data_IF_440655891112
#
_entry.id   IF_440655891112
#
_cell.length_a   1.000
_cell.length_b   1.000
_cell.length_c   1.000
_cell.angle_alpha   90.00
_cell.angle_beta   90.00
_cell.angle_gamma   90.00
#
_symmetry.space_group_name_H-M   'P 1'
#
loop_
_entity.id
_entity.type
_entity.pdbx_description
1 polymer ?
#
# COMPACT_ATOMS: atom_id res chain seq x y z
N UNK A 1 -28.32 -42.43 -79.50
CA UNK A 1 -27.64 -43.93 -78.89
C UNK A 1 -26.26 -43.76 -77.88
N UNK A 2 -25.89 -44.22 -76.99
CA UNK A 2 -26.21 -45.14 -76.37
C UNK A 2 -26.50 -44.54 -74.69
N UNK A 3 -27.47 -45.40 -74.07
CA UNK A 3 -27.63 -45.06 -72.39
C UNK A 3 -26.20 -45.87 -71.64
N UNK A 4 -25.71 -45.72 -70.58
CA UNK A 4 -25.78 -46.82 -69.15
C UNK A 4 -25.55 -45.83 -67.87
N UNK A 5 -26.32 -46.22 -66.77
CA UNK A 5 -26.44 -46.21 -65.90
C UNK A 5 -25.37 -45.98 -64.77
N UNK A 6 -25.29 -45.93 -63.90
CA UNK A 6 -26.44 -46.16 -62.52
C UNK A 6 -25.41 -46.22 -60.66
N UNK A 7 -25.52 -45.52 -60.31
CA UNK A 7 -25.91 -45.37 -58.66
C UNK A 7 -25.85 -44.50 -57.65
N UNK A 8 -26.73 -44.34 -57.05
CA UNK A 8 -27.27 -44.05 -55.84
C UNK A 8 -26.23 -44.48 -54.87
N UNK A 9 -25.65 -43.76 -54.05
CA UNK A 9 -25.19 -43.85 -52.55
C UNK A 9 -24.69 -42.48 -52.05
N UNK A 10 -25.64 -42.06 -50.67
CA UNK A 10 -25.64 -42.23 -49.30
C UNK A 10 -24.42 -41.29 -49.19
N UNK A 11 -24.44 -39.65 -49.12
CA UNK A 11 -23.77 -38.95 -47.84
C UNK A 11 -23.86 -39.33 -46.83
N UNK A 12 -22.61 -40.13 -45.95
CA UNK A 12 -22.78 -40.52 -44.49
C UNK A 12 -21.87 -39.33 -43.95
N UNK A 13 -23.03 -38.69 -43.18
CA UNK A 13 -22.56 -37.70 -42.24
C UNK A 13 -21.65 -37.77 -41.34
N UNK A 14 -19.97 -38.16 -41.75
CA UNK A 14 -19.25 -38.65 -40.61
C UNK A 14 -19.04 -36.95 -39.53
N UNK A 15 -19.69 -37.11 -38.87
CA UNK A 15 -19.13 -36.23 -37.75
C UNK A 15 -18.29 -36.65 -37.09
N UNK A 16 -16.99 -35.85 -37.96
CA UNK A 16 -15.52 -36.28 -36.73
C UNK A 16 -15.82 -35.13 -35.58
N UNK A 17 -16.31 -36.14 -34.41
CA UNK A 17 -16.29 -35.50 -33.12
C UNK A 17 -14.65 -36.05 -32.69
N UNK A 18 -13.47 -34.96 -33.34
CA UNK A 18 -12.26 -34.19 -32.29
C UNK A 18 -12.36 -34.88 -30.92
N UNK A 19 -12.19 -35.28 -30.53
CA UNK A 19 -11.59 -35.19 -28.87
C UNK A 19 -10.85 -34.06 -28.80
N UNK A 20 -11.39 -32.99 -28.20
CA UNK A 20 -10.84 -31.63 -27.53
C UNK A 20 -10.19 -32.58 -26.26
N UNK A 21 -8.47 -32.38 -27.04
CA UNK A 21 -7.54 -32.82 -25.80
C UNK A 21 -7.68 -30.87 -25.35
N UNK A 22 -8.21 -31.34 -24.06
CA UNK A 22 -7.87 -30.28 -23.32
C UNK A 22 -6.16 -30.40 -22.96
N UNK A 23 -6.14 -28.99 -23.61
CA UNK A 23 -4.39 -29.12 -22.93
C UNK A 23 -4.86 -29.17 -21.08
N UNK A 24 -4.34 -29.09 -20.02
CA UNK A 24 -4.54 -28.53 -18.97
C UNK A 24 -3.07 -27.27 -18.77
N UNK A 25 -3.53 -25.87 -18.95
CA UNK A 25 -2.67 -25.45 -19.03
C UNK A 25 -2.32 -24.45 -17.73
N UNK A 26 -2.86 -25.91 -16.39
CA UNK A 26 -2.72 -25.09 -15.34
C UNK A 26 -1.92 -25.49 -14.11
N UNK A 27 -0.89 -26.27 -14.49
CA UNK A 27 0.32 -26.66 -13.32
C UNK A 27 1.83 -26.15 -13.91
N UNK A 28 1.98 -26.29 -14.76
CA UNK A 28 3.08 -25.32 -15.39
C UNK A 28 3.38 -23.71 -14.88
N UNK A 29 2.37 -23.05 -14.26
CA UNK A 29 2.96 -21.78 -14.11
C UNK A 29 3.28 -21.29 -12.93
N UNK A 30 2.94 -22.30 -11.98
CA UNK A 30 3.22 -22.38 -10.13
C UNK A 30 4.35 -22.98 -9.80
N UNK A 31 5.29 -23.48 -11.01
CA UNK A 31 6.57 -23.72 -10.34
C UNK A 31 7.26 -22.97 -9.82
N UNK A 32 7.19 -21.38 -10.49
CA UNK A 32 8.10 -20.13 -10.27
C UNK A 32 7.97 -20.31 -8.43
N UNK A 33 7.44 -20.39 -7.86
CA UNK A 33 6.92 -20.48 -6.38
C UNK A 33 7.55 -21.80 -5.68
N UNK A 34 7.91 -22.92 -6.51
CA UNK A 34 8.77 -23.86 -6.00
C UNK A 34 9.98 -23.22 -6.46
N UNK A 35 10.74 -22.93 -7.08
CA UNK A 35 11.71 -22.55 -7.48
C UNK A 35 12.03 -21.44 -6.38
N UNK A 36 11.60 -20.04 -5.90
CA UNK A 36 11.68 -19.43 -4.79
C UNK A 36 11.65 -20.13 -3.22
N UNK A 37 10.89 -20.69 -2.96
CA UNK A 37 10.55 -21.21 -1.46
C UNK A 37 11.96 -22.52 -1.42
N UNK A 38 12.38 -23.10 -2.27
CA UNK A 38 14.04 -23.72 -2.42
C UNK A 38 15.23 -22.38 -2.44
N UNK A 39 14.84 -20.84 -2.69
CA UNK A 39 16.16 -20.21 -3.39
C UNK A 39 17.06 -20.13 -1.87
N UNK A 40 17.74 -19.98 -2.01
CA UNK A 40 19.17 -19.79 -1.21
C UNK A 40 19.38 -18.84 -0.82
N UNK A 41 19.22 -17.68 -1.81
CA UNK A 41 19.79 -16.34 -1.87
C UNK A 41 18.89 -15.65 -2.49
N UNK A 42 18.62 -14.05 -2.03
CA UNK A 42 18.13 -13.08 -2.52
C UNK A 42 18.86 -12.65 -3.52
N UNK A 43 18.56 -12.50 -5.07
CA UNK A 43 19.22 -12.46 -6.69
C UNK A 43 18.40 -10.62 -7.21
N UNK A 44 19.76 -10.35 -7.51
CA UNK A 44 19.09 -9.26 -8.34
C UNK A 44 18.80 -9.91 -9.87
N UNK A 45 18.47 -9.33 -11.29
CA UNK A 45 18.22 -9.92 -12.65
C UNK A 45 19.62 -10.07 -13.02
N UNK A 46 20.73 -9.31 -12.77
CA UNK A 46 22.06 -9.62 -13.39
C UNK A 46 23.27 -10.27 -12.21
N UNK A 47 23.93 -11.45 -11.75
CA UNK A 47 24.76 -11.67 -11.31
C UNK A 47 25.85 -11.66 -11.93
N UNK A 48 26.99 -11.10 -11.05
CA UNK A 48 28.44 -10.52 -11.86
C UNK A 48 28.32 -9.95 -13.16
N UNK A 49 28.86 -9.93 -13.99
CA UNK A 49 28.96 -9.75 -15.30
C UNK A 49 27.97 -10.04 -16.29
N UNK A 50 27.57 -10.77 -16.67
CA UNK A 50 26.21 -11.36 -17.12
C UNK A 50 25.22 -12.68 -16.94
N UNK A 51 25.40 -12.80 -15.96
CA UNK A 51 24.17 -14.12 -15.40
C UNK A 51 23.27 -13.87 -15.25
N UNK A 52 22.30 -14.40 -16.10
CA UNK A 52 20.90 -13.89 -15.52
C UNK A 52 20.38 -14.65 -14.52
N UNK A 53 19.87 -14.41 -13.31
CA UNK A 53 19.03 -15.31 -12.49
C UNK A 53 17.92 -15.83 -12.38
N UNK A 54 18.13 -17.38 -12.54
CA UNK A 54 17.02 -18.04 -12.65
C UNK A 54 16.12 -17.46 -11.14
N UNK A 55 16.28 -17.03 -10.41
CA UNK A 55 15.13 -17.34 -8.78
C UNK A 55 14.74 -15.72 -9.06
N UNK A 56 15.54 -14.82 -9.32
CA UNK A 56 14.83 -13.23 -10.14
C UNK A 56 14.09 -13.82 -11.53
N UNK A 57 14.15 -14.63 -12.39
CA UNK A 57 13.61 -14.51 -13.45
C UNK A 57 12.09 -15.75 -12.38
N UNK A 58 12.07 -16.41 -11.43
CA UNK A 58 10.95 -16.98 -10.97
C UNK A 58 9.84 -15.52 -10.74
N UNK A 59 11.14 -15.22 -9.56
CA UNK A 59 10.53 -13.65 -9.28
C UNK A 59 9.00 -13.13 -9.98
N UNK A 60 9.80 -12.59 -11.06
CA UNK A 60 9.30 -12.17 -12.00
C UNK A 60 8.10 -12.87 -12.59
N UNK A 61 8.08 -13.96 -12.63
CA UNK A 61 7.20 -14.65 -13.17
C UNK A 61 6.20 -14.76 -12.46
N UNK A 62 6.61 -14.43 -10.85
CA UNK A 62 5.04 -14.54 -10.02
C UNK A 62 4.41 -13.74 -10.04
N UNK A 63 5.13 -12.56 -10.30
CA UNK A 63 4.48 -11.14 -10.35
C UNK A 63 3.21 -11.06 -11.36
N UNK A 64 3.58 -12.14 -12.17
CA UNK A 64 2.61 -12.13 -13.77
C UNK A 64 1.25 -13.07 -13.16
N UNK A 65 1.38 -13.73 -12.32
CA UNK A 65 0.36 -14.74 -12.35
C UNK A 65 -0.68 -13.86 -11.46
N UNK A 66 -0.24 -12.88 -11.17
CA UNK A 66 -1.34 -12.00 -9.76
C UNK A 66 -2.12 -12.57 -8.84
N UNK A 67 -1.14 -12.82 -7.84
CA UNK A 67 -1.24 -13.84 -6.89
C UNK A 67 -2.24 -12.89 -6.04
N UNK A 68 -3.65 -13.54 -5.03
CA UNK A 68 -3.57 -12.69 -4.13
C UNK A 68 -2.49 -12.48 -2.94
N UNK A 69 -1.92 -10.94 -2.64
CA UNK A 69 -1.33 -10.61 -1.88
C UNK A 69 -1.30 -11.37 -0.07
N UNK A 70 -2.69 -11.74 0.43
CA UNK A 70 -2.96 -11.98 1.41
C UNK A 70 -3.61 -13.71 1.31
N UNK A 71 -3.27 -14.08 0.17
CA UNK A 71 -3.71 -15.50 -0.18
C UNK A 71 -3.10 -16.52 0.23
N UNK A 72 -3.44 -18.15 0.12
CA UNK A 72 -2.45 -18.76 0.80
C UNK A 72 -1.66 -19.34 -0.12
N UNK A 73 -1.24 -19.19 -1.22
CA UNK A 73 0.24 -20.05 -1.75
C UNK A 73 1.14 -18.62 -1.08
N UNK A 74 1.46 -17.38 -1.14
CA UNK A 74 1.85 -16.60 -0.29
C UNK A 74 2.53 -17.01 1.21
N UNK A 75 1.28 -16.98 1.96
CA UNK A 75 1.25 -17.53 3.26
C UNK A 75 2.36 -18.96 3.42
N UNK A 76 1.48 -20.40 2.49
CA UNK A 76 2.42 -21.02 2.13
C UNK A 76 3.86 -21.32 1.83
N UNK A 77 4.44 -20.09 1.05
CA UNK A 77 5.96 -19.67 0.83
C UNK A 77 6.45 -19.04 2.14
N UNK A 78 5.38 -18.12 3.16
CA UNK A 78 5.89 -17.36 4.42
C UNK A 78 6.30 -18.63 5.56
N UNK A 79 5.74 -20.09 5.13
CA UNK A 79 5.75 -20.55 6.49
C UNK A 79 6.82 -21.89 6.01
N UNK A 80 6.58 -22.01 5.03
CA UNK A 80 7.31 -23.27 4.56
C UNK A 80 9.15 -23.25 3.63
N UNK A 81 8.82 -21.93 2.88
CA UNK A 81 9.99 -21.56 2.25
C UNK A 81 11.01 -21.38 3.06
N UNK A 82 12.44 -21.45 2.40
CA UNK A 82 13.63 -20.65 2.81
C UNK A 82 13.56 -19.55 3.24
N UNK A 83 15.01 -19.03 3.87
CA UNK A 83 14.84 -17.36 4.54
C UNK A 83 14.64 -17.07 3.28
N UNK A 84 15.23 -17.08 1.98
CA UNK A 84 15.29 -16.22 0.78
C UNK A 84 13.72 -16.22 0.31
N UNK A 85 12.93 -17.62 0.57
CA UNK A 85 11.45 -17.30 -0.51
C UNK A 85 10.64 -17.04 0.62
N UNK A 86 10.87 -16.53 1.93
CA UNK A 86 10.19 -15.53 3.10
C UNK A 86 10.35 -14.56 2.21
N UNK A 87 10.94 -14.01 2.26
CA UNK A 87 11.50 -12.49 1.88
C UNK A 87 10.73 -12.13 0.49
N UNK A 88 10.76 -12.95 -1.12
CA UNK A 88 10.72 -12.92 -1.76
C UNK A 88 8.73 -13.14 -1.86
N UNK A 89 8.31 -14.27 -1.13
CA UNK A 89 6.91 -13.75 -0.44
C UNK A 89 6.64 -12.24 -0.40
N UNK A 90 7.43 -11.72 0.62
CA UNK A 90 7.04 -10.34 1.05
C UNK A 90 7.41 -9.45 0.05
N UNK A 91 8.31 -9.22 -1.10
CA UNK A 91 8.55 -8.40 -2.55
C UNK A 91 7.33 -8.93 -2.83
N UNK A 92 6.63 -10.04 -3.37
CA UNK A 92 5.92 -10.45 -4.30
C UNK A 92 4.58 -9.50 -3.78
N UNK A 93 4.31 -9.84 -2.59
CA UNK A 93 3.17 -9.05 -1.86
C UNK A 93 2.92 -7.83 -2.15
N UNK A 94 4.27 -7.09 -1.73
CA UNK A 94 4.42 -5.90 -2.15
C UNK A 94 4.39 -5.10 -3.27
N UNK A 95 4.51 -5.76 -4.22
CA UNK A 95 4.15 -5.14 -5.76
C UNK A 95 2.83 -5.52 -6.04
N UNK A 96 2.60 -6.35 -5.26
CA UNK A 96 1.08 -6.55 -5.98
C UNK A 96 0.32 -5.77 -4.82
N UNK A 97 0.21 -5.44 -3.74
CA UNK A 97 -0.20 -4.91 -2.33
C UNK A 97 0.59 -4.12 -1.57
N UNK A 98 1.08 -3.26 -1.85
CA UNK A 98 2.08 -2.18 -0.52
C UNK A 98 1.16 -2.73 0.63
N UNK A 99 0.34 -2.41 1.45
CA UNK A 99 -0.02 -2.79 2.31
C UNK A 99 0.58 -4.22 3.00
N UNK A 100 -0.52 -5.32 2.33
CA UNK A 100 0.08 -6.25 2.92
C UNK A 100 1.64 -6.98 2.49
N UNK A 101 2.40 -6.26 1.75
CA UNK A 101 3.99 -6.11 1.81
C UNK A 101 4.79 -6.08 3.18
N UNK A 102 3.96 -4.96 3.44
CA UNK A 102 4.56 -4.19 4.57
C UNK A 102 4.25 -5.22 5.96
N UNK A 103 3.08 -5.64 5.85
CA UNK A 103 2.25 -6.55 6.96
C UNK A 103 3.37 -8.13 7.12
N UNK A 104 3.49 -8.42 6.13
CA UNK A 104 4.48 -9.66 5.89
C UNK A 104 5.64 -9.04 6.49
N UNK A 105 6.33 -8.52 5.99
CA UNK A 105 7.84 -7.99 6.49
C UNK A 105 7.47 -7.60 7.84
N UNK A 106 6.57 -7.23 8.52
CA UNK A 106 6.62 -7.22 10.43
C UNK A 106 6.89 -8.32 10.67
N UNK A 107 6.24 -9.20 10.11
CA UNK A 107 6.33 -11.22 10.47
C UNK A 107 7.64 -11.08 10.70
N UNK A 108 8.56 -10.91 9.92
CA UNK A 108 10.28 -11.32 10.13
C UNK A 108 11.09 -10.63 10.44
N UNK A 109 10.26 -9.37 11.19
CA UNK A 109 11.21 -8.88 11.75
C UNK A 109 12.31 -9.27 13.26
N UNK A 110 11.53 -10.85 13.81
CA UNK A 110 12.32 -11.73 14.45
C UNK A 110 12.89 -12.81 13.91
N UNK A 111 13.00 -12.83 12.77
CA UNK A 111 13.16 -14.06 11.88
C UNK A 111 15.40 -13.85 11.85
N UNK A 112 15.99 -13.86 12.83
CA UNK A 112 17.14 -14.10 12.39
C UNK A 112 17.88 -15.35 11.43
N UNK A 113 17.13 -16.11 10.88
CA UNK A 113 17.28 -16.77 9.92
C UNK A 113 18.75 -16.35 8.97
N UNK A 114 19.47 -17.04 8.87
CA UNK A 114 20.44 -16.38 7.63
C UNK A 114 20.24 -16.82 6.05
N UNK A 115 20.73 -15.01 5.41
CA UNK A 115 20.36 -15.57 3.89
C UNK A 115 21.61 -14.68 3.18
N UNK A 116 21.64 -15.39 2.19
CA UNK A 116 22.65 -14.34 0.97
C UNK A 116 22.31 -13.64 0.19
N UNK A 117 22.31 -12.75 -0.10
CA UNK A 117 22.19 -11.24 -0.62
C UNK A 117 23.46 -11.85 -1.83
N UNK A 118 22.97 -11.44 -3.63
CA UNK A 118 23.54 -12.14 -4.34
C UNK A 118 23.09 -10.88 -5.47
N UNK A 119 23.75 -9.10 -5.59
CA UNK A 119 23.25 -8.44 -7.09
C UNK A 119 24.81 -7.74 -7.04
N UNK A 120 24.89 -8.06 -8.75
CA UNK A 120 26.22 -7.51 -9.74
C UNK A 120 27.22 -8.19 -9.07
N UNK A 121 28.36 -7.75 -8.50
CA UNK A 121 29.67 -8.18 -8.22
C UNK A 121 29.41 -8.67 -6.45
N UNK A 122 28.47 -8.09 -5.80
CA UNK A 122 28.24 -8.35 -4.32
C UNK A 122 27.73 -9.70 -3.84
N UNK A 123 28.33 -10.27 -2.48
CA UNK A 123 27.99 -11.60 -2.23
C UNK A 123 27.74 -11.09 -0.46
N UNK A 124 26.80 -11.38 0.31
CA UNK A 124 27.03 -10.41 1.61
C UNK A 124 26.23 -12.06 2.32
N UNK A 125 26.21 -12.13 3.37
CA UNK A 125 25.63 -13.00 4.38
C UNK A 125 24.77 -11.79 5.37
N UNK A 126 23.11 -11.77 5.15
CA UNK A 126 22.38 -11.24 6.69
C UNK A 126 21.59 -11.91 6.95
N UNK A 127 20.75 -11.50 7.96
CA UNK A 127 19.85 -11.84 8.15
C UNK A 127 18.28 -11.79 7.93
N UNK A 128 17.65 -12.21 7.83
CA UNK A 128 15.89 -11.89 7.08
C UNK A 128 15.46 -11.07 8.05
N UNK A 129 15.84 -10.36 9.78
CA UNK A 129 15.05 -9.65 10.47
C UNK A 129 15.79 -8.41 10.14
N UNK A 130 17.34 -8.13 9.87
CA UNK A 130 17.86 -6.88 9.01
C UNK A 130 17.23 -6.70 7.88
N UNK A 131 17.46 -7.31 7.02
CA UNK A 131 16.09 -7.26 5.65
C UNK A 131 14.95 -6.49 5.89
N UNK A 132 14.05 -7.01 6.30
CA UNK A 132 13.21 -6.76 6.43
C UNK A 132 12.89 -5.51 7.62
N UNK A 133 13.52 -5.39 8.56
CA UNK A 133 13.70 -4.22 9.03
C UNK A 133 14.07 -2.59 8.41
N UNK A 134 15.03 -3.11 7.85
CA UNK A 134 15.56 -1.71 6.15
C UNK A 134 14.38 -1.75 5.39
N UNK A 135 14.03 -2.86 5.08
CA UNK A 135 12.80 -2.65 3.92
C UNK A 135 11.79 -1.91 4.76
N UNK A 136 11.07 -1.88 5.87
CA UNK A 136 10.13 -1.14 6.44
C UNK A 136 10.33 0.27 6.51
N UNK A 137 11.67 0.32 6.93
CA UNK A 137 12.36 2.00 7.02
C UNK A 137 12.43 2.15 5.64
N UNK A 138 13.19 2.26 5.00
CA UNK A 138 13.56 2.66 3.63
C UNK A 138 12.88 2.16 2.16
N UNK A 139 12.08 1.43 2.47
CA UNK A 139 11.34 0.74 1.29
C UNK A 139 11.83 0.00 0.33
N UNK A 140 13.42 -0.13 0.36
CA UNK A 140 13.63 -0.69 -0.71
C UNK A 140 14.84 -1.12 0.17
N UNK A 141 15.62 -2.25 -0.41
CA UNK A 141 16.73 -2.82 0.31
C UNK A 141 17.58 -3.20 -0.71
N UNK A 142 19.06 -2.33 -0.58
CA UNK A 142 20.19 -2.36 -1.53
C UNK A 142 19.65 -2.30 -2.92
N UNK A 143 20.22 -2.98 -3.79
CA UNK A 143 20.07 -2.76 -5.19
C UNK A 143 18.86 -3.90 -5.79
N UNK A 144 18.42 -4.62 -4.90
CA UNK A 144 16.95 -5.22 -5.33
C UNK A 144 16.05 -4.81 -6.38
N UNK A 145 15.79 -5.02 -7.06
CA UNK A 145 14.63 -4.17 -7.89
C UNK A 145 13.43 -4.55 -7.42
N UNK A 146 12.59 -3.44 -6.79
CA UNK A 146 11.47 -3.49 -6.58
C UNK A 146 10.66 -2.43 -7.97
N UNK A 147 9.44 -2.25 -8.66
CA UNK A 147 9.15 -2.11 -9.12
C UNK A 147 8.12 -0.54 -8.95
N UNK A 148 8.35 -0.67 -7.80
CA UNK A 148 7.29 0.38 -7.34
C UNK A 148 8.03 1.87 -7.04
N UNK A 149 9.57 1.41 -7.11
CA UNK A 149 10.54 2.33 -7.00
C UNK A 149 10.73 3.28 -8.69
N UNK A 150 10.53 2.50 -9.52
CA UNK A 150 10.61 3.06 -10.76
C UNK A 150 9.51 3.34 -11.71
N UNK A 151 7.80 3.18 -11.08
CA UNK A 151 6.83 3.26 -11.68
C UNK A 151 5.60 3.72 -10.60
N UNK A 152 5.87 4.73 -9.87
CA UNK A 152 5.04 5.88 -9.48
C UNK A 152 4.43 6.85 -10.80
N UNK A 153 3.92 6.42 -11.28
CA UNK A 153 2.55 6.99 -10.70
C UNK A 153 1.43 5.68 -10.82
N UNK A 154 1.44 4.99 -9.68
CA UNK A 154 0.08 4.11 -9.56
C UNK A 154 -0.38 4.84 -7.97
N UNK A 155 -1.72 4.13 -8.22
CA UNK A 155 -2.90 4.37 -7.29
C UNK A 155 -2.53 3.24 -6.66
N UNK A 156 -2.54 3.05 -5.70
CA UNK A 156 -2.87 2.01 -3.82
C UNK A 156 -3.37 3.83 -3.54
N UNK A 157 -4.28 3.79 -2.30
CA UNK A 157 -4.56 4.97 -1.20
C UNK A 157 -3.59 4.31 -0.06
N UNK A 158 -2.08 4.21 -0.04
CA UNK A 158 -1.12 3.72 1.15
C UNK A 158 -1.25 5.14 2.72
N UNK A 159 -1.74 6.15 1.89
CA UNK A 159 -2.50 7.39 2.77
C UNK A 159 -3.76 7.03 3.79
N UNK A 160 -4.76 6.45 2.72
CA UNK A 160 -5.87 5.89 3.45
C UNK A 160 -5.63 5.12 4.62
N UNK A 161 -5.02 4.43 5.23
CA UNK A 161 -4.33 3.51 6.13
C UNK A 161 -2.97 3.70 6.93
N UNK A 162 -2.08 5.31 6.59
CA UNK A 162 -0.87 5.47 7.27
C UNK A 162 -1.25 5.98 8.81
N UNK A 163 -0.46 5.86 9.47
CA UNK A 163 -1.00 5.46 11.04
C UNK A 163 -1.12 7.04 11.40
N UNK A 164 -0.56 7.88 10.75
CA UNK A 164 -0.71 9.78 10.89
C UNK A 164 -2.31 10.12 10.70
N UNK A 165 -2.93 9.25 9.27
CA UNK A 165 -4.51 9.38 8.83
C UNK A 165 -5.58 8.89 9.92
N UNK A 166 -4.84 7.24 9.97
CA UNK A 166 -5.78 6.88 11.43
C UNK A 166 -6.03 8.04 12.71
N UNK A 167 -4.63 8.41 13.28
CA UNK A 167 -4.73 9.37 14.36
C UNK A 167 -5.66 10.19 14.01
N UNK A 168 -5.64 10.93 12.84
CA UNK A 168 -6.71 12.20 12.40
C UNK A 168 -7.98 12.03 12.30
N UNK A 169 -8.61 10.67 11.88
CA UNK A 169 -9.59 10.20 11.34
C UNK A 169 -10.47 9.87 13.13
N UNK A 170 -9.41 9.30 13.89
CA UNK A 170 -10.35 9.34 15.26
C UNK A 170 -9.76 10.17 16.42
N UNK A 171 -9.12 11.05 15.64
CA UNK A 171 -8.84 12.28 16.65
C UNK A 171 -9.65 13.24 17.79
N UNK A 172 -9.42 12.87 18.92
CA UNK A 172 -10.64 13.04 20.23
C UNK A 172 -10.54 14.80 20.34
N UNK A 173 -9.68 15.18 19.59
CA UNK A 173 -9.16 16.88 20.72
C UNK A 173 -8.46 17.44 19.67
N UNK A 174 -9.06 19.03 19.53
CA UNK A 174 -8.38 20.07 18.15
C UNK A 174 -7.08 20.68 19.19
N UNK A 175 -6.09 20.59 18.53
CA UNK A 175 -5.24 21.22 19.79
C UNK A 175 -3.85 22.19 18.49
N UNK A 176 -3.19 22.99 19.33
CA UNK A 176 -2.63 23.93 18.80
C UNK A 176 -0.61 23.98 18.77
N UNK A 177 -0.19 23.14 19.24
CA UNK A 177 0.81 22.19 19.51
C UNK A 177 1.56 21.93 20.94
N UNK A 178 1.28 22.53 21.88
CA UNK A 178 1.72 22.50 23.31
C UNK A 178 0.87 22.43 24.12
N UNK A 179 0.56 21.21 25.08
CA UNK A 179 -0.55 21.00 26.06
C UNK A 179 -0.14 21.05 26.95
N UNK A 180 -0.45 21.44 28.20
CA UNK A 180 -0.06 21.40 30.01
C UNK A 180 1.28 22.21 29.74
N UNK A 181 1.43 22.17 31.25
CA UNK A 181 2.48 22.60 32.17
C UNK A 181 4.01 21.21 32.31
N UNK A 182 4.35 20.02 31.26
CA UNK A 182 4.66 19.19 31.08
C UNK A 182 5.17 19.15 29.85
N UNK A 183 4.62 19.93 28.22
CA UNK A 183 5.59 20.60 27.54
C UNK A 183 5.51 19.26 26.02
N UNK A 184 4.51 18.15 26.37
CA UNK A 184 4.50 16.88 25.43
C UNK A 184 3.01 17.36 24.20
N UNK A 185 3.65 17.72 23.48
CA UNK A 185 3.01 17.93 21.80
C UNK A 185 1.72 16.28 21.41
N UNK A 186 0.17 17.05 21.54
CA UNK A 186 -0.72 15.73 21.06
C UNK A 186 -0.42 15.31 19.95
N UNK A 187 -0.93 13.31 20.08
CA UNK A 187 -0.48 12.71 19.53
C UNK A 187 -1.07 13.06 17.70
N UNK A 188 -2.51 13.20 18.00
CA UNK A 188 -3.45 14.48 17.19
C UNK A 188 -2.65 15.87 16.46
N UNK A 189 -2.12 16.50 17.19
CA UNK A 189 -0.82 17.34 16.25
C UNK A 189 0.07 16.70 15.69
N UNK A 190 0.64 16.17 16.22
CA UNK A 190 1.48 15.24 15.32
C UNK A 190 1.53 14.77 14.01
N UNK A 191 0.44 14.15 14.44
CA UNK A 191 -0.48 13.27 13.01
C UNK A 191 -0.72 14.40 12.16
N UNK A 192 -0.84 15.41 12.24
CA UNK A 192 -1.70 17.04 11.65
C UNK A 192 0.04 17.44 10.60
N UNK A 193 0.88 17.47 11.76
CA UNK A 193 2.41 17.56 11.27
C UNK A 193 3.06 16.83 10.30
N UNK A 194 2.67 15.29 10.41
CA UNK A 194 2.96 14.75 9.59
C UNK A 194 2.32 14.69 8.44
N UNK A 195 1.18 14.65 8.02
CA UNK A 195 0.08 14.77 7.83
C UNK A 195 0.72 15.63 6.50
N UNK A 196 0.91 17.85 7.06
CA UNK A 196 1.21 18.25 6.57
C UNK A 196 2.86 18.16 5.05
N UNK A 197 3.71 17.43 6.01
CA UNK A 197 4.74 16.93 4.88
C UNK A 197 4.12 16.16 3.99
N UNK A 198 3.36 15.60 4.11
CA UNK A 198 2.69 14.47 2.21
C UNK A 198 2.52 15.37 1.81
N UNK A 199 1.44 16.22 2.03
CA UNK A 199 1.09 17.24 0.61
C UNK A 199 0.03 17.00 0.14
N UNK A 200 0.42 17.13 -1.32
CA UNK A 200 -0.79 17.10 -2.70
C UNK A 200 -1.34 15.70 -2.41
N UNK A 201 -0.54 14.66 -2.00
CA UNK A 201 -0.64 13.18 -2.51
C UNK A 201 -1.67 12.96 -1.71
N UNK A 202 -1.95 12.81 -0.13
CA UNK A 202 -2.95 12.46 1.01
C UNK A 202 -4.23 13.51 0.63
N UNK A 203 -4.42 14.19 -0.21
CA UNK A 203 -5.37 15.14 -0.38
C UNK A 203 -6.93 14.58 -0.65
N UNK A 204 -6.88 13.44 -1.01
CA UNK A 204 -8.20 12.35 -1.34
C UNK A 204 -8.31 11.93 0.09
N UNK A 205 -7.59 11.61 0.56
CA UNK A 205 -7.57 10.54 2.40
C UNK A 205 -7.88 11.31 2.71
N UNK A 206 -7.63 12.53 2.81
CA UNK A 206 -7.92 13.91 3.70
C UNK A 206 -9.55 14.73 3.41
N UNK A 207 -10.48 14.38 2.34
CA UNK A 207 -11.29 15.02 1.63
C UNK A 207 -12.34 13.71 2.31
N UNK A 208 -12.07 12.66 2.40
CA UNK A 208 -12.71 11.16 3.01
C UNK A 208 -12.49 11.80 4.80
N UNK A 209 -11.89 12.16 5.14
CA UNK A 209 -11.73 12.31 6.84
C UNK A 209 -12.90 13.46 7.17
N UNK A 210 -12.50 14.89 6.36
CA UNK A 210 -13.61 15.83 6.68
C UNK A 210 -14.91 15.35 6.22
N UNK A 211 -15.11 13.91 6.30
CA UNK A 211 -16.70 13.57 5.18
C UNK A 211 -17.06 12.82 6.87
N UNK A 212 -16.24 11.74 7.01
CA UNK A 212 -16.77 10.43 7.76
C UNK A 212 -15.60 10.32 9.29
N UNK A 213 -14.61 11.08 8.84
CA UNK A 213 -13.91 11.28 10.43
C UNK A 213 -14.63 11.90 11.60
N UNK A 214 -13.90 11.88 13.20
CA UNK A 214 -14.20 12.63 13.91
C UNK A 214 -14.19 14.01 14.24
N UNK A 215 -15.52 14.76 15.05
CA UNK A 215 -15.26 16.11 14.99
C UNK A 215 -13.75 17.06 14.43
N UNK A 216 -12.63 16.66 15.54
CA UNK A 216 -11.82 17.23 15.38
C UNK A 216 -10.88 16.57 13.86
N UNK A 217 -11.07 15.48 14.05
CA UNK A 217 -10.41 15.27 12.40
C UNK A 217 -11.18 15.46 11.20
N UNK A 218 -12.13 16.11 11.25
CA UNK A 218 -12.50 17.02 9.81
C UNK A 218 -12.10 18.58 9.73
N UNK A 219 -12.04 19.14 11.16
CA UNK A 219 -11.09 20.27 11.33
C UNK A 219 -9.52 20.16 10.79
N UNK A 220 -8.90 19.15 11.47
CA UNK A 220 -7.82 18.93 11.28
C UNK A 220 -7.19 18.81 9.31
N UNK A 221 -8.18 17.65 8.86
CA UNK A 221 -8.35 17.56 7.50
C UNK A 221 -8.89 18.90 6.36
N UNK A 222 -10.11 19.39 6.97
CA UNK A 222 -10.01 20.36 6.19
C UNK A 222 -9.26 21.46 5.81
N UNK A 223 -8.54 22.14 7.40
CA UNK A 223 -7.35 22.63 7.03
C UNK A 223 -5.83 22.27 6.22
N UNK A 224 -5.75 21.25 6.19
CA UNK A 224 -4.62 20.21 5.41
C UNK A 224 -5.02 20.80 4.30
N UNK A 225 -6.50 20.03 3.82
CA UNK A 225 -6.97 20.31 2.28
C UNK A 225 -6.90 21.84 1.49
N UNK A 226 -7.24 22.72 2.78
CA UNK A 226 -6.72 24.31 2.36
C UNK A 226 -5.41 24.67 2.26
N UNK A 227 -4.44 23.75 2.71
CA UNK A 227 -2.86 24.59 2.82
C UNK A 227 -2.10 23.35 1.13
N UNK A 228 -2.70 22.50 1.01
CA UNK A 228 -2.64 21.96 -0.32
C UNK A 228 -3.47 22.32 -1.91
N UNK A 229 -4.81 22.59 -1.50
CA UNK A 229 -5.55 23.30 -2.25
C UNK A 229 -6.39 24.53 -1.58
N UNK A 230 -6.47 25.44 -1.89
CA UNK A 230 -7.59 26.74 -1.45
C UNK A 230 -8.72 27.05 -1.32
N UNK A 231 -9.25 26.79 -2.56
CA UNK A 231 -10.66 26.69 -3.31
C UNK A 231 -11.15 25.65 -2.21
N UNK A 232 -10.61 24.10 -2.94
CA UNK A 232 -11.52 23.28 -2.16
C UNK A 232 -11.56 23.07 -0.62
N UNK A 233 -10.32 23.57 0.01
CA UNK A 233 -10.41 23.79 1.26
C UNK A 233 -11.71 24.67 2.28
N UNK A 234 -11.74 25.55 1.54
CA UNK A 234 -12.86 26.76 1.60
C UNK A 234 -14.05 25.92 1.40
N UNK A 235 -14.34 25.46 0.04
CA UNK A 235 -15.55 24.95 0.17
C UNK A 235 -15.91 23.93 1.46
N UNK A 236 -15.27 23.06 1.85
CA UNK A 236 -14.84 22.53 2.64
C UNK A 236 -15.59 22.69 4.02
N UNK A 237 -14.96 23.80 4.56
CA UNK A 237 -15.18 24.34 5.84
C UNK A 237 -16.62 25.18 5.76
N UNK A 238 -16.98 25.56 4.41
CA UNK A 238 -18.53 26.10 4.27
C UNK A 238 -19.47 24.74 4.31
N UNK A 239 -18.78 23.42 3.73
CA UNK A 239 -20.06 22.58 4.17
C UNK A 239 -19.97 21.49 5.61
N UNK A 240 -18.83 22.13 6.26
CA UNK A 240 -18.57 21.73 7.71
C UNK A 240 -19.48 22.91 8.58
N UNK A 241 -19.19 24.00 8.00
CA UNK A 241 -20.78 25.08 8.78
C UNK A 241 -22.08 24.36 8.96
N UNK A 242 -22.18 23.02 8.38
CA UNK A 242 -23.67 22.39 8.97
C UNK A 242 -23.44 21.23 9.59
N UNK A 243 -22.38 21.01 10.39
CA UNK A 243 -21.98 20.29 11.08
C UNK A 243 -22.22 20.44 12.77
N UNK A 244 -23.27 20.14 13.35
CA UNK A 244 -23.44 20.32 14.83
C UNK A 244 -23.12 19.48 15.85
N UNK A 245 -21.91 18.87 15.19
CA UNK A 245 -20.91 17.77 15.78
C UNK A 245 -20.21 18.68 17.01
N UNK A 246 -20.23 17.86 17.84
CA UNK A 246 -19.47 18.38 19.51
C UNK A 246 -17.89 18.69 19.20
N UNK A 247 -17.17 19.73 19.26
CA UNK A 247 -15.86 19.66 19.20
C UNK A 247 -14.89 19.64 20.73
N UNK A 248 -14.22 19.05 20.81
CA UNK A 248 -13.30 19.77 21.89
C UNK A 248 -12.01 19.93 21.64
N UNK A 249 -11.69 21.25 21.82
CA UNK A 249 -10.74 21.92 21.89
C UNK A 249 -9.19 22.24 23.04
N UNK A 250 -8.27 21.93 23.08
CA UNK A 250 -7.57 22.47 23.85
C UNK A 250 -6.30 22.87 23.27
N UNK A 251 -5.79 24.32 24.09
CA UNK A 251 -4.67 25.17 23.84
C UNK A 251 -4.14 25.36 25.61
N UNK A 252 -2.69 25.02 25.84
CA UNK A 252 -2.11 24.97 26.59
C UNK A 252 -2.79 24.07 27.43
N UNK A 253 -3.31 24.39 28.77
CA UNK A 253 -4.10 24.11 29.82
C UNK A 253 -5.35 24.67 29.64
N UNK A 254 -6.07 25.20 28.70
CA UNK A 254 -7.71 25.39 28.52
C UNK A 254 -8.43 24.48 27.69
N UNK A 255 -9.26 23.71 27.99
CA UNK A 255 -10.28 22.75 27.33
C UNK A 255 -11.54 24.03 27.27
N UNK A 256 -11.98 23.52 25.82
CA UNK A 256 -13.13 24.10 25.38
C UNK A 256 -13.70 23.46 24.85
N UNK A 257 -15.34 23.51 24.92
CA UNK A 257 -15.78 22.59 24.16
C UNK A 257 -17.08 23.94 22.83
N UNK A 258 -16.90 23.44 21.82
CA UNK A 258 -17.89 24.08 20.76
C UNK A 258 -18.74 23.40 19.52
N UNK A 259 -18.78 23.55 18.33
CA UNK A 259 -19.22 22.48 17.69
C UNK A 259 -18.35 22.65 16.04
N UNK A 260 -18.30 21.96 15.48
CA UNK A 260 -17.41 21.59 13.97
C UNK A 260 -18.36 22.64 13.51
N UNK A 261 -19.20 23.14 13.59
CA UNK A 261 -19.43 24.35 12.33
C UNK A 261 -19.20 25.43 13.20
N UNK A 262 -19.18 26.31 14.18
CA UNK A 262 -18.55 27.21 14.78
C UNK A 262 -16.88 27.57 14.52
N UNK A 263 -16.34 25.94 14.81
CA UNK A 263 -14.67 26.13 14.16
C UNK A 263 -14.42 26.27 12.82
N UNK A 264 -15.44 25.92 12.45
CA UNK A 264 -15.06 25.70 10.53
C UNK A 264 -15.34 27.54 9.99
N UNK A 265 -16.69 27.69 10.72
CA UNK A 265 -16.76 29.54 10.43
C UNK A 265 -15.64 30.43 10.51
N UNK A 266 -15.31 30.24 12.08
CA UNK A 266 -14.06 31.02 12.51
C UNK A 266 -13.48 30.95 11.56
N UNK A 267 -12.56 29.75 11.09
CA UNK A 267 -11.24 29.32 10.08
C UNK A 267 -11.86 30.02 8.93
N UNK A 268 -12.77 29.74 8.20
CA UNK A 268 -13.12 30.39 7.20
C UNK A 268 -13.51 32.01 6.93
N UNK A 269 -13.50 32.58 7.97
CA UNK A 269 -13.45 34.01 8.00
C UNK A 269 -12.52 34.18 8.66
N UNK A 270 -11.61 34.22 9.40
CA UNK A 270 -10.45 34.74 9.84
C UNK A 270 -9.20 33.79 10.18
N UNK A 271 -9.28 33.00 9.06
CA UNK A 271 -8.06 31.67 9.02
C UNK A 271 -7.75 31.27 10.56
N UNK A 272 -8.30 31.20 11.38
CA UNK A 272 -7.88 31.30 12.51
C UNK A 272 -9.20 30.63 13.78
N UNK A 273 -9.03 29.80 14.52
CA UNK A 273 -10.10 29.17 15.29
C UNK A 273 -9.31 29.16 16.95
N UNK A 274 -9.56 29.76 18.13
CA UNK A 274 -8.75 29.69 19.07
C UNK A 274 -7.19 29.31 19.06
N UNK A 275 -6.74 30.06 18.03
CA UNK A 275 -5.21 30.22 18.18
C UNK A 275 -4.56 28.79 16.88
N UNK A 276 -5.51 27.97 16.64
CA UNK A 276 -4.90 26.70 15.39
C UNK A 276 -5.47 27.88 14.29
N UNK A 277 -4.44 27.70 13.49
CA UNK A 277 -4.33 28.83 12.06
C UNK A 277 -5.06 27.47 11.00
N UNK A 278 -5.61 28.47 9.80
CA UNK A 278 -5.59 27.65 8.29
C UNK A 278 -4.22 27.67 7.78
N UNK A 279 -3.39 26.31 6.94
CA UNK A 279 -2.43 26.58 7.16
C UNK A 279 -1.14 25.52 7.90
N UNK A 280 -0.36 24.64 7.71
CA UNK A 280 0.21 24.14 8.38
C UNK A 280 1.75 24.48 8.22
N UNK A 281 2.16 25.43 9.48
CA UNK A 281 3.23 26.15 8.92
C UNK A 281 4.52 24.97 9.97
#
# INVERSE_FOLDING_TARGET
MKRFFFHIRILLLVLLMAPAISFGAESGDKDCLKVLAGAKSIQTEILNQATRSTIFAAYKQALKLRLDPMGKELDDLMKNGSPAGRIYACFIAWELDYPAGLARFEKLRKDDSKVLYRGGCTIEETTVSKIASEFLVQHHYKDFPTSIFCKLPMKIDPEKNAPYLKTLREAKLLSTGIAGEGGGQPAEFGAYLEAARKGAGIKGALEEIVRKGSPAGKIYAAALVYAIDHDRGMVLLQELEKCGDNLTFQSGCKVSHDTVANAARSLRTTGNYLGFTLGAK
#
